data_IF_609584126069
#
_entry.id   IF_609584126069
#
_cell.length_a   1.000
_cell.length_b   1.000
_cell.length_c   1.000
_cell.angle_alpha   90.00
_cell.angle_beta   90.00
_cell.angle_gamma   90.00
#
_symmetry.space_group_name_H-M   'P 1'
#
loop_
_entity.id
_entity.type
_entity.pdbx_description
1 polymer ?
#
# COMPACT_ATOMS: atom_id res chain seq x y z
N UNK A 1 -19.60 -13.44 4.89
CA UNK A 1 -17.98 -12.22 4.08
C UNK A 1 -17.29 -13.30 3.47
N UNK A 2 -16.50 -14.18 4.30
CA UNK A 2 -15.12 -15.03 3.89
C UNK A 2 -15.61 -15.61 2.46
N UNK A 3 -16.86 -16.23 2.22
CA UNK A 3 -16.93 -16.83 0.74
C UNK A 3 -17.01 -15.83 -0.62
N UNK A 4 -17.51 -14.52 -0.14
CA UNK A 4 -17.11 -13.59 -0.56
C UNK A 4 -15.80 -13.21 -1.51
N UNK A 5 -15.13 -13.15 -0.49
CA UNK A 5 -13.51 -12.99 -0.83
C UNK A 5 -12.52 -14.00 -1.33
N UNK A 6 -13.16 -15.56 -0.79
CA UNK A 6 -13.18 -16.71 -1.27
C UNK A 6 -12.80 -16.84 -3.04
N UNK A 7 -14.25 -15.80 -3.61
CA UNK A 7 -14.67 -15.97 -4.94
C UNK A 7 -13.32 -15.19 -5.48
N UNK A 8 -13.17 -13.60 -5.18
CA UNK A 8 -12.20 -12.85 -5.67
C UNK A 8 -10.99 -13.50 -5.79
N UNK A 9 -10.74 -14.53 -4.69
CA UNK A 9 -9.23 -14.93 -4.57
C UNK A 9 -9.27 -16.12 -5.78
N UNK A 10 -10.20 -17.04 -6.05
CA UNK A 10 -10.32 -17.51 -7.05
C UNK A 10 -10.25 -17.36 -8.42
N UNK A 11 -10.99 -16.14 -8.33
CA UNK A 11 -10.88 -15.48 -9.87
C UNK A 11 -10.08 -14.95 -10.50
N UNK A 12 -9.28 -14.11 -9.14
CA UNK A 12 -7.87 -13.63 -9.52
C UNK A 12 -7.14 -14.26 -10.07
N UNK A 13 -6.94 -15.61 -9.60
CA UNK A 13 -5.94 -16.63 -9.98
C UNK A 13 -5.96 -16.96 -11.21
N UNK A 14 -7.74 -17.42 -11.59
CA UNK A 14 -7.88 -18.02 -13.36
C UNK A 14 -7.90 -16.71 -13.94
N UNK A 15 -7.96 -15.92 -13.70
CA UNK A 15 -7.54 -14.24 -14.41
C UNK A 15 -5.70 -13.62 -14.85
N UNK A 16 -4.99 -14.24 -13.86
CA UNK A 16 -3.48 -14.21 -13.45
C UNK A 16 -3.75 -12.35 -12.89
N UNK A 17 -4.64 -12.21 -12.19
CA UNK A 17 -4.38 -10.88 -11.37
C UNK A 17 -3.96 -11.47 -10.30
N UNK A 18 -3.25 -10.62 -9.72
CA UNK A 18 -2.61 -10.51 -7.91
C UNK A 18 -3.36 -9.79 -7.42
N UNK A 19 -3.52 -9.69 -5.93
CA UNK A 19 -3.95 -8.95 -4.94
C UNK A 19 -3.18 -8.67 -4.10
N UNK A 20 -3.20 -7.45 -3.50
CA UNK A 20 -2.96 -6.98 -2.13
C UNK A 20 -4.35 -6.97 -1.24
N UNK A 21 -4.02 -7.44 -0.32
CA UNK A 21 -5.25 -7.53 0.70
C UNK A 21 -5.24 -7.06 2.08
N UNK A 22 -5.70 -5.89 2.67
CA UNK A 22 -5.51 -5.23 3.76
C UNK A 22 -6.59 -5.48 4.64
N UNK A 23 -5.70 -5.65 6.06
CA UNK A 23 -6.91 -6.73 7.03
C UNK A 23 -7.63 -5.79 7.69
N UNK A 24 -7.51 -4.13 7.69
CA UNK A 24 -7.92 -3.27 8.67
C UNK A 24 -8.35 -1.69 8.11
N UNK A 25 -8.88 -0.86 7.62
CA UNK A 25 -8.95 0.31 7.67
C UNK A 25 -8.63 1.57 8.47
N UNK A 26 -7.51 2.30 8.86
CA UNK A 26 -8.02 3.56 9.73
C UNK A 26 -9.09 4.15 9.51
N UNK A 27 -9.84 4.57 8.68
CA UNK A 27 -11.11 5.45 8.66
C UNK A 27 -12.33 4.37 9.02
N UNK A 28 -13.54 4.74 9.15
CA UNK A 28 -14.61 4.61 9.82
C UNK A 28 -15.19 3.24 8.75
N UNK A 29 -14.85 3.79 7.01
CA UNK A 29 -15.55 2.36 6.45
C UNK A 29 -15.37 1.18 6.30
N UNK A 30 -16.45 0.21 6.52
CA UNK A 30 -16.28 -0.61 6.89
C UNK A 30 -16.00 -1.19 8.32
N UNK A 31 -16.07 -0.24 9.27
CA UNK A 31 -15.82 -0.31 10.73
C UNK A 31 -14.54 0.31 11.06
N UNK A 32 -13.24 -0.65 10.63
CA UNK A 32 -12.18 0.49 10.43
C UNK A 32 -11.56 -0.07 12.31
N UNK A 33 -10.92 0.77 12.50
CA UNK A 33 -9.83 0.73 13.67
C UNK A 33 -11.11 1.17 14.80
N UNK A 34 -11.81 2.18 14.38
CA UNK A 34 -12.83 2.86 15.33
C UNK A 34 -13.50 2.01 16.08
N UNK A 35 -14.20 0.66 15.18
CA UNK A 35 -14.87 -0.19 15.49
C UNK A 35 -14.20 -1.53 16.75
N UNK A 36 -13.14 -1.72 16.34
CA UNK A 36 -12.21 -2.42 17.43
C UNK A 36 -12.36 -1.56 18.73
N UNK A 37 -12.40 -0.61 18.71
CA UNK A 37 -12.45 0.65 19.92
C UNK A 37 -13.90 0.60 20.81
N UNK A 38 -14.92 0.18 19.78
CA UNK A 38 -16.09 0.36 19.93
C UNK A 38 -16.34 -1.20 20.71
N UNK A 39 -15.88 -2.02 20.30
CA UNK A 39 -15.90 -3.34 21.02
C UNK A 39 -15.44 -3.23 22.41
N UNK A 40 -14.38 -2.92 22.72
CA UNK A 40 -13.60 -2.80 23.93
C UNK A 40 -14.68 -2.27 24.93
N UNK A 41 -15.51 -0.78 24.36
CA UNK A 41 -16.10 -0.26 25.06
C UNK A 41 -17.29 -1.38 25.58
N UNK A 42 -17.80 -1.68 24.51
CA UNK A 42 -18.92 -2.74 24.95
C UNK A 42 -18.43 -3.92 25.65
N UNK A 43 -17.39 -4.25 25.77
CA UNK A 43 -17.34 -4.89 26.87
C UNK A 43 -16.62 -4.72 28.33
N UNK A 44 -17.19 -3.37 28.59
CA UNK A 44 -16.45 -2.67 29.82
C UNK A 44 -15.18 -1.53 30.01
N UNK A 45 -14.62 -1.57 28.56
CA UNK A 45 -13.20 -0.68 28.74
C UNK A 45 -13.72 0.35 28.49
N UNK A 46 -12.35 1.26 29.35
CA UNK A 46 -12.40 2.64 29.30
C UNK A 46 -11.73 3.00 28.35
N UNK A 47 -11.49 2.58 26.83
CA UNK A 47 -10.73 2.98 25.64
C UNK A 47 -11.38 4.82 25.32
N UNK A 48 -10.39 5.90 25.30
CA UNK A 48 -11.58 7.18 24.69
C UNK A 48 -11.03 7.41 23.62
N UNK A 49 -9.79 6.91 22.89
CA UNK A 49 -9.18 7.55 21.80
C UNK A 49 -8.85 6.13 20.98
N UNK A 50 -9.26 6.84 19.65
CA UNK A 50 -8.94 5.78 18.36
C UNK A 50 -8.08 5.12 18.30
N UNK A 51 -6.83 5.76 18.87
CA UNK A 51 -5.07 5.50 18.82
C UNK A 51 -5.02 4.46 19.70
N UNK A 52 -5.65 4.06 20.60
CA UNK A 52 -5.98 3.01 21.66
C UNK A 52 -5.54 1.84 20.97
N UNK A 53 -5.96 1.72 19.30
CA UNK A 53 -6.20 0.67 18.86
C UNK A 53 -4.58 -0.47 18.50
N UNK A 54 -3.83 1.40 18.97
CA UNK A 54 -2.46 0.62 18.76
C UNK A 54 -1.45 0.55 20.09
N UNK A 55 -2.06 0.92 21.20
CA UNK A 55 -1.83 0.18 22.37
C UNK A 55 -2.51 -0.65 23.07
N UNK A 56 -3.37 -0.52 23.28
CA UNK A 56 -4.55 -1.86 23.71
C UNK A 56 -4.26 -3.13 23.51
N UNK A 57 -3.60 -3.65 24.67
CA UNK A 57 -3.31 -5.09 24.36
C UNK A 57 -4.12 -6.20 23.60
N UNK A 58 -5.56 -6.03 24.49
CA UNK A 58 -7.03 -6.26 24.32
C UNK A 58 -7.10 -6.43 22.87
N UNK A 59 -7.32 -4.70 22.00
CA UNK A 59 -7.64 -4.94 21.02
C UNK A 59 -6.61 -5.86 19.84
N UNK A 60 -4.96 -5.33 20.37
CA UNK A 60 -4.06 -5.54 19.43
C UNK A 60 -4.52 -7.41 19.54
N UNK A 61 -4.88 -8.27 20.42
CA UNK A 61 -4.97 -9.55 20.62
C UNK A 61 -6.46 -9.71 19.68
N UNK A 62 -7.52 -8.94 19.50
CA UNK A 62 -8.37 -9.19 18.64
C UNK A 62 -8.00 -8.92 17.27
N UNK A 63 -7.21 -7.77 16.94
CA UNK A 63 -6.24 -7.99 15.02
C UNK A 63 -5.98 -8.86 14.77
N UNK A 64 -4.94 -9.50 15.98
CA UNK A 64 -4.40 -10.89 15.58
C UNK A 64 -5.11 -12.00 15.30
N UNK A 65 -5.80 -12.17 15.99
CA UNK A 65 -6.91 -13.10 16.16
C UNK A 65 -7.58 -13.16 14.23
N UNK A 66 -8.04 -11.93 14.10
CA UNK A 66 -8.45 -12.11 12.90
C UNK A 66 -7.87 -11.77 11.49
N UNK A 67 -6.40 -11.63 11.83
CA UNK A 67 -5.05 -11.81 11.07
C UNK A 67 -4.89 -13.53 11.26
N UNK A 68 -5.11 -13.91 11.80
CA UNK A 68 -4.80 -15.62 12.40
C UNK A 68 -5.88 -16.59 11.05
N UNK A 69 -7.32 -15.44 11.48
CA UNK A 69 -8.30 -16.18 10.65
C UNK A 69 -8.61 -16.16 9.37
N UNK A 70 -7.46 -15.00 8.73
CA UNK A 70 -7.55 -14.86 7.11
C UNK A 70 -6.64 -15.70 6.78
N UNK A 71 -5.81 -15.40 7.49
CA UNK A 71 -3.98 -16.06 6.44
C UNK A 71 -4.26 -17.58 6.58
N UNK A 72 -5.00 -18.10 7.98
CA UNK A 72 -5.10 -19.43 7.50
C UNK A 72 -6.95 -20.20 6.74
N UNK A 73 -7.27 -18.85 6.43
CA UNK A 73 -8.56 -18.78 5.67
C UNK A 73 -8.68 -20.40 4.55
N UNK A 74 -8.98 -21.88 4.74
CA UNK A 74 -9.17 -22.44 3.26
C UNK A 74 -10.13 -21.67 2.70
N UNK A 75 -9.57 -21.61 1.52
CA UNK A 75 -10.62 -21.02 0.18
C UNK A 75 -11.61 -21.79 -0.07
N UNK A 76 -13.02 -22.24 -0.16
CA UNK A 76 -14.06 -22.70 -0.06
C UNK A 76 -13.77 -22.98 -2.07
N UNK A 77 -13.72 -22.78 -2.77
CA UNK A 77 -13.28 -22.77 -4.22
C UNK A 77 -12.31 -23.44 -4.57
N UNK A 78 -11.12 -23.01 -4.03
CA UNK A 78 -9.92 -23.68 -4.79
C UNK A 78 -9.66 -24.97 -3.73
N UNK A 79 -9.80 -24.54 -2.31
CA UNK A 79 -9.15 -25.82 -1.42
C UNK A 79 -7.85 -25.65 -0.83
N UNK A 80 -7.35 -24.20 -1.34
CA UNK A 80 -5.91 -23.76 -0.82
C UNK A 80 -6.34 -22.72 0.65
N UNK A 81 -5.26 -22.79 1.43
CA UNK A 81 -5.18 -21.74 2.74
C UNK A 81 -4.73 -20.46 1.64
N UNK A 82 -5.34 -19.32 2.40
CA UNK A 82 -4.76 -18.28 1.98
C UNK A 82 -3.26 -17.84 2.08
N UNK A 83 -2.68 -18.76 2.89
CA UNK A 83 -1.35 -17.96 2.91
C UNK A 83 -0.26 -18.99 1.74
N UNK A 84 -1.36 -20.10 1.07
CA UNK A 84 -0.43 -20.83 0.31
C UNK A 84 -0.74 -20.10 -1.27
N UNK A 85 -1.62 -19.53 -1.35
CA UNK A 85 -2.19 -18.62 -2.91
C UNK A 85 -1.48 -18.30 -3.03
N UNK A 86 -0.84 -18.36 -4.17
CA UNK A 86 0.24 -17.58 -4.99
C UNK A 86 -0.86 -16.20 -5.79
N UNK A 87 -2.28 -16.26 -6.15
CA UNK A 87 -2.75 -15.14 -6.70
C UNK A 87 -2.89 -14.17 -5.50
N UNK A 88 -2.87 -14.04 -3.89
CA UNK A 88 -2.47 -13.12 -3.00
C UNK A 88 -0.86 -12.77 -3.37
N UNK A 89 -0.56 -11.66 -3.40
CA UNK A 89 0.56 -10.71 -4.00
C UNK A 89 1.32 -10.22 -2.58
N UNK A 90 0.54 -9.90 -1.51
CA UNK A 90 1.02 -8.77 -0.54
C UNK A 90 -0.43 -8.80 0.44
N UNK A 91 0.41 -8.68 1.89
CA UNK A 91 -1.01 -8.57 2.99
C UNK A 91 -0.57 -7.06 2.99
N UNK A 92 -1.51 -6.07 3.30
CA UNK A 92 -1.17 -4.78 3.95
C UNK A 92 -2.02 -4.87 5.53
N UNK A 93 -1.09 -4.26 6.41
CA UNK A 93 -1.69 -4.57 7.94
C UNK A 93 -2.86 -3.60 8.08
N UNK A 94 -2.48 -2.41 7.34
CA UNK A 94 -3.78 -1.14 7.90
C UNK A 94 -3.78 -0.21 6.59
N UNK A 95 -4.91 0.03 6.10
CA UNK A 95 -5.02 1.03 4.90
C UNK A 95 -5.04 2.28 5.76
N UNK A 96 -3.89 3.57 5.09
CA UNK A 96 -3.96 4.56 5.54
C UNK A 96 -3.70 5.11 7.27
N UNK A 97 -2.50 4.36 8.12
CA UNK A 97 -2.28 4.13 9.20
C UNK A 97 -2.73 6.07 9.98
N UNK A 98 -2.51 6.40 11.04
CA UNK A 98 -2.14 7.59 11.66
C UNK A 98 -2.57 7.47 13.05
N UNK A 99 -1.59 8.46 13.83
CA UNK A 99 -1.65 8.06 14.79
C UNK A 99 -1.88 9.37 15.54
N UNK A 100 -2.34 10.60 15.40
CA UNK A 100 -2.28 11.50 16.04
C UNK A 100 -1.92 11.94 17.76
N UNK A 101 -2.40 10.86 18.82
CA UNK A 101 -2.08 11.31 19.81
C UNK A 101 -0.48 10.91 20.13
N UNK A 102 0.32 11.05 19.47
CA UNK A 102 1.60 10.52 19.14
C UNK A 102 2.67 10.72 17.76
N UNK A 103 2.85 11.97 18.03
CA UNK A 103 3.76 12.62 16.51
C UNK A 103 5.12 12.58 16.52
N UNK A 104 5.77 11.41 17.60
CA UNK A 104 7.21 10.69 17.88
C UNK A 104 6.87 9.79 16.66
N UNK A 105 5.90 9.54 16.39
CA UNK A 105 5.76 7.90 15.77
C UNK A 105 6.35 6.83 16.54
N UNK A 106 6.60 6.61 17.42
CA UNK A 106 6.77 5.56 18.57
C UNK A 106 6.06 4.67 18.61
N UNK A 107 4.44 5.16 18.49
CA UNK A 107 3.19 4.29 18.87
C UNK A 107 3.36 3.30 17.77
N UNK A 108 3.22 3.96 16.29
CA UNK A 108 3.13 3.10 15.16
C UNK A 108 4.51 2.41 15.11
N UNK A 109 5.46 2.96 15.25
CA UNK A 109 6.73 2.23 14.98
C UNK A 109 6.46 0.65 15.67
N UNK A 110 6.43 0.45 17.50
CA UNK A 110 6.23 -0.57 17.90
C UNK A 110 4.70 -1.24 17.50
N UNK A 111 3.92 -0.82 16.91
CA UNK A 111 2.49 -1.46 16.86
C UNK A 111 2.88 -2.18 15.55
N UNK A 112 3.75 -1.70 14.18
CA UNK A 112 4.14 -2.38 12.90
C UNK A 112 5.16 -3.15 13.23
N UNK A 113 6.22 -3.24 14.13
CA UNK A 113 6.91 -4.26 14.21
C UNK A 113 6.36 -5.39 14.92
N UNK A 114 5.70 -4.84 15.88
CA UNK A 114 4.87 -5.95 16.14
C UNK A 114 3.52 -7.14 15.48
N UNK A 115 3.00 -6.46 14.64
CA UNK A 115 2.27 -7.08 13.87
C UNK A 115 2.84 -7.75 12.87
N UNK A 116 4.16 -7.03 12.07
CA UNK A 116 4.79 -7.56 11.20
C UNK A 116 5.45 -8.90 11.48
N UNK A 117 5.89 -8.75 12.75
CA UNK A 117 6.73 -10.06 13.67
C UNK A 117 5.47 -11.23 13.48
N UNK A 118 4.20 -11.01 13.78
CA UNK A 118 3.56 -11.96 13.77
C UNK A 118 2.51 -12.35 12.56
N UNK A 119 2.55 -11.61 11.69
CA UNK A 119 2.24 -12.16 10.15
C UNK A 119 2.74 -12.81 9.88
N UNK A 120 4.06 -12.75 9.96
CA UNK A 120 5.76 -13.59 9.22
C UNK A 120 5.70 -14.43 10.20
N UNK A 121 5.50 -14.89 11.21
CA UNK A 121 5.03 -16.01 11.94
C UNK A 121 3.82 -16.98 11.47
N UNK A 122 3.20 -16.54 10.42
CA UNK A 122 2.16 -17.55 10.51
C UNK A 122 2.16 -17.77 8.56
N UNK A 123 2.49 -16.88 8.00
CA UNK A 123 2.71 -17.17 6.95
C UNK A 123 3.90 -15.83 6.18
N UNK A 124 5.13 -17.20 5.53
CA UNK A 124 6.63 -16.44 5.28
C UNK A 124 6.60 -16.94 3.95
N UNK A 125 5.47 -16.84 3.01
CA UNK A 125 5.38 -16.86 1.33
C UNK A 125 5.01 -15.68 0.86
N UNK A 126 4.11 -15.11 1.53
CA UNK A 126 3.89 -13.62 1.15
C UNK A 126 4.35 -12.73 1.22
N UNK A 127 4.74 -11.57 0.20
CA UNK A 127 4.73 -10.33 1.02
C UNK A 127 4.11 -9.10 2.00
N UNK A 128 4.75 -9.06 2.61
CA UNK A 128 3.78 -7.60 3.79
C UNK A 128 4.28 -6.64 3.48
N UNK A 129 3.34 -5.29 3.20
CA UNK A 129 3.88 -3.95 3.65
C UNK A 129 2.49 -3.69 4.15
N UNK A 130 2.71 -1.87 4.92
CA UNK A 130 2.23 -1.27 5.73
C UNK A 130 0.49 -0.68 5.74
N UNK A 131 0.89 -0.53 4.47
CA UNK A 131 -0.37 0.91 4.08
C UNK A 131 -0.25 2.23 4.36
N UNK A 132 1.21 2.25 4.36
CA UNK A 132 1.56 4.08 4.77
C UNK A 132 1.07 4.78 3.35
N UNK A 133 0.42 5.98 3.82
CA UNK A 133 0.32 7.10 2.66
C UNK A 133 1.55 7.75 2.13
N UNK A 134 2.74 7.58 3.16
CA UNK A 134 3.72 7.70 2.95
C UNK A 134 4.74 9.30 3.38
N UNK A 135 4.04 9.72 4.64
CA UNK A 135 4.25 10.96 5.43
C UNK A 135 5.62 10.48 6.29
N UNK A 136 6.71 11.57 6.03
CA UNK A 136 7.88 11.38 6.75
C UNK A 136 7.66 12.33 8.08
N UNK A 137 8.57 11.40 9.26
CA UNK A 137 8.81 11.39 10.42
C UNK A 137 10.01 12.64 10.96
N UNK A 138 9.96 11.92 12.50
CA UNK A 138 11.33 12.41 12.98
C UNK A 138 12.66 11.66 12.30
N UNK A 139 12.69 10.35 12.30
CA UNK A 139 14.22 9.94 11.60
C UNK A 139 14.53 10.79 10.87
N UNK A 140 14.01 11.19 9.60
CA UNK A 140 15.27 12.35 8.72
C UNK A 140 13.99 13.92 8.78
N UNK A 141 14.34 14.21 9.81
CA UNK A 141 13.66 15.53 9.73
C UNK A 141 13.35 16.91 9.18
N UNK A 142 14.77 16.56 7.82
CA UNK A 142 14.79 17.43 6.37
C UNK A 142 13.54 17.21 6.06
N UNK A 143 13.45 15.75 5.60
CA UNK A 143 12.40 15.45 4.87
C UNK A 143 10.94 15.43 5.19
N UNK A 144 10.58 16.12 6.19
CA UNK A 144 9.09 16.71 6.55
C UNK A 144 8.66 17.84 5.54
N UNK A 145 9.65 18.32 4.88
CA UNK A 145 9.41 19.35 3.72
C UNK A 145 8.87 19.09 2.52
N UNK A 146 8.74 17.85 2.27
CA UNK A 146 8.34 16.80 1.30
C UNK A 146 6.33 16.44 1.97
N UNK A 147 6.25 16.83 3.06
CA UNK A 147 4.76 16.66 3.19
C UNK A 147 3.98 17.93 2.99
N UNK A 148 2.42 17.42 2.78
CA UNK A 148 1.58 18.40 2.68
C UNK A 148 1.67 19.45 3.68
N UNK A 149 2.25 19.74 4.40
CA UNK A 149 2.59 20.88 5.27
C UNK A 149 2.03 20.51 6.40
N UNK A 150 1.65 19.16 7.21
CA UNK A 150 1.50 18.72 8.70
C UNK A 150 2.13 17.31 8.32
N UNK A 151 1.81 16.68 9.74
CA UNK A 151 2.49 15.19 10.49
C UNK A 151 0.81 14.69 10.51
N UNK A 152 1.02 13.40 10.56
CA UNK A 152 0.09 12.01 10.87
C UNK A 152 0.68 10.93 11.95
N UNK A 153 1.70 11.17 12.52
CA UNK A 153 2.60 10.34 13.55
C UNK A 153 2.93 9.26 13.10
N UNK A 154 3.47 8.76 11.45
CA UNK A 154 3.89 8.00 10.65
C UNK A 154 5.35 8.68 10.30
N UNK A 155 5.99 7.16 9.92
CA UNK A 155 7.59 7.87 9.62
C UNK A 155 7.79 6.79 8.58
N UNK A 156 8.11 7.62 7.45
CA UNK A 156 7.68 6.49 6.22
C UNK A 156 9.34 6.04 5.89
N UNK A 157 10.32 5.86 6.70
CA UNK A 157 11.82 5.76 7.01
C UNK A 157 12.20 5.13 7.61
N UNK A 158 11.42 4.98 8.85
CA UNK A 158 11.97 3.88 10.29
C UNK A 158 10.52 2.46 9.96
N UNK A 159 9.42 3.14 9.18
CA UNK A 159 8.82 2.11 9.60
C UNK A 159 8.58 0.95 8.61
N UNK A 160 8.89 1.95 7.69
CA UNK A 160 9.68 0.77 6.40
C UNK A 160 11.13 -0.40 6.49
N UNK A 161 11.59 0.40 7.65
CA UNK A 161 13.15 -0.24 7.78
C UNK A 161 12.47 -1.43 8.71
N UNK A 162 11.67 -1.68 9.29
CA UNK A 162 11.26 -2.74 9.66
C UNK A 162 11.61 -4.45 9.30
N UNK A 163 12.25 -5.29 9.55
CA UNK A 163 12.93 -6.21 8.93
C UNK A 163 11.63 -7.01 8.01
N UNK A 164 10.50 -7.84 8.75
CA UNK A 164 9.23 -7.94 8.76
C UNK A 164 8.72 -7.57 7.27
N UNK A 165 8.65 -5.82 6.64
CA UNK A 165 8.13 -4.90 6.14
C UNK A 165 9.10 -5.47 4.58
N UNK A 166 8.07 -5.64 3.58
CA UNK A 166 9.51 -6.34 2.43
C UNK A 166 9.38 -5.00 1.05
N UNK A 167 8.66 -4.36 1.24
CA UNK A 167 8.31 -3.31 0.07
C UNK A 167 7.44 -2.46 0.74
N UNK A 168 8.09 -0.84 0.09
CA UNK A 168 7.50 0.27 0.81
C UNK A 168 6.24 0.75 0.02
N UNK A 169 5.44 1.78 0.62
CA UNK A 169 3.82 2.12 -0.16
C UNK A 169 4.09 3.73 0.25
N UNK A 170 3.06 4.32 -0.62
CA UNK A 170 2.86 5.89 -0.86
C UNK A 170 1.59 5.99 -1.82
N UNK A 171 0.76 7.35 -1.13
CA UNK A 171 -0.40 7.53 -1.60
C UNK A 171 -0.54 8.72 -2.29
N UNK A 172 -1.23 9.73 -3.08
CA UNK A 172 -1.24 10.39 -3.34
C UNK A 172 -2.21 11.10 -3.82
N UNK A 173 -3.05 11.93 -2.63
CA UNK A 173 -4.20 13.38 -3.46
C UNK A 173 -3.64 14.25 -3.18
N UNK A 174 -3.41 15.64 -3.90
CA UNK A 174 -3.21 16.41 -4.06
C UNK A 174 -4.38 17.36 -3.77
N UNK A 175 -5.43 17.63 -4.40
CA UNK A 175 -6.33 17.81 -4.47
C UNK A 175 -6.79 17.74 -2.67
N UNK A 176 -6.56 16.91 -2.24
CA UNK A 176 -7.23 17.07 -0.56
C UNK A 176 -6.30 17.57 0.11
N UNK A 177 -4.96 17.06 0.02
CA UNK A 177 -3.55 17.56 0.82
C UNK A 177 -3.54 18.79 0.49
N UNK A 178 -3.65 19.45 -0.71
CA UNK A 178 -2.93 20.97 -0.55
C UNK A 178 -3.80 21.56 -0.81
N UNK A 179 -4.77 21.84 -0.50
CA UNK A 179 -6.54 22.69 -1.20
C UNK A 179 -6.13 23.56 -1.00
N UNK A 180 -6.40 24.20 -2.52
CA UNK A 180 -6.39 25.88 -2.38
C UNK A 180 -5.13 26.03 -3.42
N UNK A 181 -4.74 25.13 -3.74
CA UNK A 181 -3.37 25.30 -4.82
C UNK A 181 -3.77 24.91 -6.49
N UNK A 182 -2.94 25.48 -7.21
CA UNK A 182 -3.99 25.08 -8.56
C UNK A 182 -2.47 24.11 -9.36
N UNK A 183 -2.74 23.78 -10.39
CA UNK A 183 -2.62 22.86 -10.99
C UNK A 183 -1.26 22.56 -10.98
N UNK A 184 -0.16 23.82 -11.36
CA UNK A 184 1.18 23.21 -11.12
C UNK A 184 1.78 23.41 -10.22
N UNK A 185 1.63 23.45 -9.08
CA UNK A 185 1.91 23.49 -7.72
C UNK A 185 1.49 22.33 -7.20
N UNK A 186 0.06 21.72 -7.72
CA UNK A 186 -0.39 20.01 -7.47
C UNK A 186 0.74 19.16 -7.87
N UNK A 187 0.83 19.39 -9.55
CA UNK A 187 1.95 18.91 -10.17
C UNK A 187 3.70 18.68 -9.86
N UNK A 188 3.75 19.97 -9.36
CA UNK A 188 5.15 20.47 -8.92
C UNK A 188 5.05 19.46 -7.35
N UNK A 189 3.98 19.20 -6.49
CA UNK A 189 4.01 18.44 -5.51
C UNK A 189 4.27 17.07 -5.59
N UNK A 190 3.67 16.92 -6.53
CA UNK A 190 3.35 14.77 -7.07
C UNK A 190 4.75 14.72 -7.39
N UNK A 191 5.37 15.36 -8.24
CA UNK A 191 6.74 15.50 -8.50
C UNK A 191 7.84 15.31 -7.56
N UNK A 192 7.76 15.78 -6.35
CA UNK A 192 8.47 15.98 -5.17
C UNK A 192 8.15 14.78 -4.75
N UNK A 193 7.16 14.27 -4.22
CA UNK A 193 6.53 13.81 -3.60
C UNK A 193 7.27 11.84 -4.03
N UNK A 194 7.01 11.79 -5.08
CA UNK A 194 7.19 10.32 -6.01
C UNK A 194 9.09 10.35 -6.18
N UNK A 195 9.62 11.48 -6.54
CA UNK A 195 10.87 11.40 -6.31
C UNK A 195 11.53 11.57 -4.69
N UNK A 196 11.21 11.74 -4.02
CA UNK A 196 11.28 12.01 -2.72
C UNK A 196 11.83 10.36 -2.02
N UNK A 197 10.39 9.81 -2.06
CA UNK A 197 9.74 8.70 -2.07
C UNK A 197 10.55 7.28 -2.60
N UNK A 198 10.85 7.74 -4.10
CA UNK A 198 11.18 6.97 -4.74
C UNK A 198 13.00 6.66 -4.29
N UNK A 199 14.01 7.90 -3.95
CA UNK A 199 15.30 8.05 -3.95
C UNK A 199 15.19 7.10 -2.22
N UNK A 200 14.32 7.64 -1.03
CA UNK A 200 14.75 7.35 -0.15
C UNK A 200 14.49 5.55 0.01
N UNK A 201 13.19 5.28 -0.73
CA UNK A 201 13.19 3.60 -0.84
C UNK A 201 14.25 3.06 -1.07
N UNK A 202 15.21 3.19 -2.03
CA UNK A 202 15.91 2.58 -3.10
C UNK A 202 17.72 3.20 -2.16
N UNK A 203 17.61 4.19 -1.52
CA UNK A 203 19.06 4.72 -1.11
C UNK A 203 19.03 4.59 0.44
N UNK A 204 17.89 4.55 1.37
CA UNK A 204 18.00 4.58 2.81
C UNK A 204 17.21 3.56 3.26
N UNK A 205 16.02 3.48 2.56
CA UNK A 205 15.61 2.17 2.96
C UNK A 205 16.28 0.53 2.60
N UNK A 206 16.49 0.48 1.92
CA UNK A 206 16.97 -0.35 0.27
C UNK A 206 15.54 -1.52 -0.36
N UNK A 207 14.54 -1.30 -0.11
CA UNK A 207 13.38 -1.57 -0.24
C UNK A 207 12.72 -1.23 -1.64
N UNK A 208 11.94 -1.98 -2.74
CA UNK A 208 11.08 -1.49 -3.74
C UNK A 208 10.04 -0.57 -3.22
N UNK A 209 9.55 0.27 -4.00
CA UNK A 209 8.55 1.27 -3.87
C UNK A 209 7.30 0.83 -4.74
N UNK A 210 5.94 0.54 -3.99
CA UNK A 210 5.15 0.80 -4.86
C UNK A 210 3.98 2.05 -4.29
N UNK A 211 3.94 2.65 -5.54
CA UNK A 211 2.52 4.31 -5.50
C UNK A 211 1.47 3.04 -5.51
N UNK A 212 0.54 2.76 -4.27
CA UNK A 212 -0.52 2.05 -4.19
C UNK A 212 -2.01 2.94 -4.57
N UNK A 213 -2.08 4.21 -3.94
CA UNK A 213 -3.30 4.86 -4.53
C UNK A 213 -2.55 6.04 -4.91
N UNK A 214 -3.74 6.77 -5.91
CA UNK A 214 -3.29 8.24 -6.47
C UNK A 214 -4.85 8.45 -7.36
N UNK A 215 -5.09 9.40 -7.06
CA UNK A 215 -6.53 10.24 -7.86
C UNK A 215 -6.64 11.89 -7.80
N UNK A 216 -7.32 12.13 -8.74
CA UNK A 216 -7.66 13.90 -8.80
C UNK A 216 -9.25 13.87 -8.82
N UNK A 217 -10.16 14.14 -8.46
CA UNK A 217 -11.28 14.24 -8.32
C UNK A 217 -11.60 15.14 -9.49
N UNK A 218 -12.66 14.01 -10.07
CA UNK A 218 -13.34 14.71 -11.43
C UNK A 218 -14.53 16.25 -11.24
N UNK A 219 -14.88 16.44 -10.28
CA UNK A 219 -15.56 17.56 -10.26
C UNK A 219 -14.94 19.08 -9.94
N UNK A 220 -13.33 19.14 -9.52
CA UNK A 220 -12.87 20.22 -9.61
C UNK A 220 -12.41 20.82 -10.65
N UNK A 221 -12.37 19.37 -12.11
CA UNK A 221 -12.10 19.47 -13.28
C UNK A 221 -12.81 19.63 -14.24
N UNK A 222 -12.57 20.87 -15.02
CA UNK A 222 -13.29 21.04 -16.26
C UNK A 222 -12.98 19.95 -17.10
N UNK A 223 -14.16 19.14 -17.88
CA UNK A 223 -13.92 17.85 -18.41
C UNK A 223 -12.58 17.56 -19.69
N UNK A 224 -11.91 18.13 -19.33
CA UNK A 224 -10.87 17.83 -20.58
C UNK A 224 -9.37 17.59 -20.26
N UNK A 225 -8.58 17.55 -18.88
CA UNK A 225 -7.52 17.32 -18.31
C UNK A 225 -7.34 16.47 -17.38
N UNK A 226 -8.02 15.25 -17.02
CA UNK A 226 -7.98 14.14 -16.49
C UNK A 226 -6.55 13.03 -17.09
N UNK A 227 -6.22 13.38 -18.11
CA UNK A 227 -4.90 12.64 -18.84
C UNK A 227 -3.76 12.80 -18.58
N UNK A 228 -3.52 13.93 -18.03
CA UNK A 228 -2.20 14.32 -17.61
C UNK A 228 -1.35 14.00 -16.55
N UNK A 229 -2.30 13.70 -15.82
CA UNK A 229 -1.85 12.87 -13.70
C UNK A 229 -1.16 11.58 -14.44
N UNK A 230 -2.22 11.04 -15.05
CA UNK A 230 -2.27 9.52 -15.23
C UNK A 230 -1.22 9.05 -16.05
N UNK A 231 -1.05 10.19 -17.19
CA UNK A 231 0.08 10.02 -18.16
C UNK A 231 1.30 10.23 -17.67
N UNK A 232 1.39 11.46 -16.93
CA UNK A 232 2.85 11.59 -16.11
C UNK A 232 2.89 11.10 -15.28
N UNK A 233 2.40 10.22 -14.28
CA UNK A 233 2.70 9.05 -13.23
C UNK A 233 3.20 8.20 -14.10
N UNK A 234 2.38 6.89 -14.86
CA UNK A 234 2.46 6.42 -15.99
C UNK A 234 4.10 6.33 -16.52
N UNK A 235 4.24 7.38 -17.35
CA UNK A 235 5.71 7.87 -18.29
C UNK A 235 6.52 7.86 -17.28
N UNK A 236 6.56 8.66 -16.14
CA UNK A 236 8.05 8.63 -14.69
C UNK A 236 8.14 6.97 -14.51
N UNK A 237 7.32 6.30 -14.13
CA UNK A 237 7.46 4.86 -13.61
C UNK A 237 8.05 4.30 -14.66
N UNK A 238 8.08 4.42 -16.14
CA UNK A 238 8.38 3.57 -17.63
C UNK A 238 9.69 4.27 -17.23
N UNK A 239 9.86 5.62 -17.00
CA UNK A 239 11.12 5.83 -17.77
C UNK A 239 12.25 5.93 -16.56
N UNK A 240 11.73 5.20 -15.30
CA UNK A 240 12.81 4.82 -14.30
C UNK A 240 13.25 3.54 -14.57
N UNK A 241 12.01 2.73 -15.32
CA UNK A 241 12.27 1.36 -15.48
C UNK A 241 13.37 1.49 -16.93
N UNK A 242 13.65 1.93 -17.46
CA UNK A 242 14.19 1.97 -18.70
C UNK A 242 15.86 2.45 -18.99
N UNK A 243 15.75 3.36 -17.44
CA UNK A 243 17.32 3.97 -17.00
C UNK A 243 18.04 2.42 -16.42
N UNK A 244 17.19 1.90 -15.42
CA UNK A 244 17.83 0.74 -14.78
C UNK A 244 17.94 -0.65 -15.29
N UNK A 245 18.58 -0.52 -16.53
CA UNK A 245 19.59 -2.18 -17.17
C UNK A 245 21.04 -2.26 -15.99
N UNK A 246 21.22 -1.76 -15.20
CA UNK A 246 21.95 -2.25 -13.76
C UNK A 246 21.00 -1.89 -12.37
N UNK A 247 21.05 -2.91 -11.94
CA UNK A 247 20.88 -2.45 -10.15
C UNK A 247 19.32 -2.24 -9.70
N UNK A 248 18.58 -3.00 -9.37
CA UNK A 248 17.51 -3.25 -7.82
C UNK A 248 16.96 -2.19 -7.55
N UNK A 249 16.12 -1.47 -7.95
CA UNK A 249 14.50 -1.29 -7.95
C UNK A 249 13.66 -1.88 -8.73
N UNK A 250 12.54 -1.93 -8.59
CA UNK A 250 11.27 -2.26 -9.36
C UNK A 250 10.21 -1.30 -8.76
N UNK A 251 9.99 -0.39 -9.74
CA UNK A 251 8.98 0.51 -9.51
C UNK A 251 7.45 -0.33 -9.95
N UNK A 252 6.71 -0.70 -9.00
CA UNK A 252 5.33 -0.84 -9.93
C UNK A 252 4.04 -0.28 -9.73
N UNK A 253 3.22 -0.51 -10.44
CA UNK A 253 1.99 0.32 -10.67
C UNK A 253 0.59 -0.40 -10.83
N UNK A 254 -0.13 -0.87 -10.55
CA UNK A 254 -1.32 -1.21 -10.88
C UNK A 254 -2.19 -0.56 -11.99
N UNK A 255 -2.22 -0.91 -12.72
CA UNK A 255 -2.93 -0.68 -13.85
C UNK A 255 -4.58 -0.51 -13.78
N UNK A 256 -5.36 0.07 -13.26
CA UNK A 256 -7.00 0.39 -13.27
C UNK A 256 -7.31 0.52 -14.79
N UNK A 257 -7.08 0.19 -15.68
CA UNK A 257 -8.06 0.50 -17.00
C UNK A 257 -9.63 -0.75 -16.91
N UNK A 258 -10.62 0.34 -16.76
CA UNK A 258 -11.85 -0.26 -17.18
C UNK A 258 -12.21 -0.26 -18.90
N UNK A 259 -11.69 -1.46 -19.35
CA UNK A 259 -12.21 -1.79 -20.82
C UNK A 259 -13.34 -2.41 -21.01
N UNK A 260 -14.26 -1.55 -20.86
CA UNK A 260 -15.62 -1.97 -21.57
C UNK A 260 -16.29 -1.98 -22.92
N UNK A 261 -16.64 -3.19 -23.81
CA UNK A 261 -16.52 -3.22 -24.86
C UNK A 261 -15.72 -4.30 -26.14
N UNK A 262 -15.77 -5.61 -25.91
CA UNK A 262 -16.36 -6.46 -27.05
C UNK A 262 -15.50 -5.54 -28.44
N UNK A 263 -15.09 -7.14 -28.83
CA UNK A 263 -14.34 -7.49 -30.62
C UNK A 263 -13.13 -6.65 -30.89
N UNK A 264 -12.36 -7.41 -31.46
CA UNK A 264 -11.22 -6.93 -32.16
C UNK A 264 -9.96 -8.14 -31.92
N UNK A 265 -10.11 -9.02 -32.66
CA UNK A 265 -8.42 -10.06 -32.82
C UNK A 265 -7.22 -9.21 -33.01
N UNK A 266 -6.21 -8.81 -32.13
CA UNK A 266 -4.75 -8.81 -31.92
C UNK A 266 -3.87 -9.53 -31.75
N UNK A 267 -3.58 -10.48 -32.35
CA UNK A 267 -2.20 -11.49 -32.01
C UNK A 267 -1.21 -10.54 -32.02
N UNK A 268 -0.90 -10.16 -30.38
CA UNK A 268 0.60 -10.53 -30.14
C UNK A 268 1.40 -11.16 -30.47
N UNK A 269 2.40 -11.41 -31.39
CA UNK A 269 3.14 -12.87 -31.35
C UNK A 269 4.91 -12.03 -30.72
N UNK A 270 4.95 -12.52 -29.43
CA UNK A 270 6.13 -12.50 -29.15
C UNK A 270 7.19 -13.08 -29.69
N UNK A 271 7.43 -12.31 -30.88
CA UNK A 271 9.04 -12.98 -31.51
C UNK A 271 10.17 -12.79 -30.10
N UNK A 272 10.60 -14.32 -30.07
CA UNK A 272 11.75 -14.44 -29.13
C UNK A 272 12.64 -15.23 -30.55
N UNK A 273 13.67 -13.92 -30.99
CA UNK A 273 14.62 -14.29 -31.62
C UNK A 273 15.35 -15.10 -30.42
N UNK A 274 16.36 -15.88 -31.45
CA UNK A 274 17.04 -16.84 -30.24
C UNK A 274 17.93 -16.38 -30.24
N UNK A 275 18.96 -16.63 -28.36
CA UNK A 275 19.92 -15.35 -28.57
C UNK A 275 21.15 -16.82 -29.06
N UNK A 276 21.87 -16.06 -29.92
CA UNK A 276 23.45 -17.13 -30.48
C UNK A 276 24.24 -17.07 -29.47
N UNK A 277 24.00 -17.99 -29.31
CA UNK A 277 25.65 -18.79 -28.55
C UNK A 277 27.19 -18.47 -29.15
N UNK A 278 27.71 -17.40 -29.06
CA UNK A 278 29.17 -17.03 -29.45
C UNK A 278 30.11 -15.92 -28.88
N UNK A 279 30.56 -16.57 -27.64
CA UNK A 279 32.20 -15.51 -27.46
C UNK A 279 32.14 -14.80 -25.84
N UNK A 280 33.54 -15.63 -25.51
CA UNK A 280 33.78 -14.99 -23.94
C UNK A 280 33.23 -14.73 -23.12
#
# INVERSE_FOLDING_TARGET
>A
MFKGLDFVVSEASKYGVHLILSFVNYYNDFGGRKQYIQWSRDQGQWLNDEDDFYRSNLVKGWYKNHIKAVLTRTNTFTGVAYKDDPAIFAWELINEPRCQSDMSGLTLQNWISEMAGYVKSIDSNHMLEIGLEGFYGETMPDRKQFNPGYQIGTDFISNNQIPQIDFATIHMYPDQWIQGSDDNAQLAFIQSWITSHANDAGGVIGKPLLVAEFGKNTKTCCLAEGQPLLGSVQQRLQLRQGRRRCGRCALLAADGRRDGQLEGRIRGRLLAEPLDRRRY
#
